data_IF_714816292366
#
_entry.id   IF_714816292366
#
_cell.length_a   1.000
_cell.length_b   1.000
_cell.length_c   1.000
_cell.angle_alpha   90.00
_cell.angle_beta   90.00
_cell.angle_gamma   90.00
#
_symmetry.space_group_name_H-M   'P 1'
#
loop_
_entity.id
_entity.type
_entity.pdbx_description
1 polymer ?
#
# COMPACT_ATOMS: atom_id res chain seq x y z
N UNK A 1 8.19 -13.08 30.39
CA UNK A 1 9.06 -11.80 28.85
C UNK A 1 10.23 -12.30 28.55
N UNK A 2 9.89 -12.68 27.28
CA UNK A 2 10.97 -12.88 26.49
C UNK A 2 12.27 -12.27 26.25
N UNK A 3 13.13 -12.42 26.67
CA UNK A 3 14.58 -11.18 26.78
C UNK A 3 14.39 -10.69 25.09
N UNK A 4 15.23 -9.01 25.59
CA UNK A 4 15.10 -8.77 24.65
C UNK A 4 16.17 -9.04 23.17
N UNK A 5 16.32 -9.02 21.88
CA UNK A 5 17.21 -9.71 20.51
C UNK A 5 18.54 -8.79 21.36
N UNK A 6 19.31 -10.09 20.67
CA UNK A 6 21.03 -9.07 21.21
C UNK A 6 21.12 -7.89 20.15
N UNK A 7 21.75 -7.14 20.57
CA UNK A 7 21.96 -5.38 19.86
C UNK A 7 23.41 -5.99 18.73
N UNK A 8 23.78 -6.81 18.79
CA UNK A 8 25.21 -7.47 17.70
C UNK A 8 24.78 -8.02 16.62
N UNK A 9 23.16 -7.62 16.29
CA UNK A 9 22.65 -8.07 14.78
C UNK A 9 22.01 -6.96 14.25
N UNK A 10 22.06 -6.82 13.20
CA UNK A 10 21.13 -5.74 12.09
C UNK A 10 19.84 -5.90 13.01
N UNK A 11 19.17 -7.37 12.75
CA UNK A 11 17.61 -7.31 13.08
C UNK A 11 17.77 -7.24 14.09
N UNK A 12 18.30 -7.47 15.21
CA UNK A 12 18.52 -7.30 16.90
C UNK A 12 18.20 -5.56 17.46
N UNK A 13 19.20 -5.29 16.59
CA UNK A 13 19.41 -3.21 17.13
C UNK A 13 18.07 -2.99 16.54
N UNK A 14 17.46 -2.91 14.82
CA UNK A 14 16.06 -2.44 14.19
C UNK A 14 15.07 -3.06 15.65
N UNK A 15 14.81 -4.39 15.74
CA UNK A 15 14.39 -4.53 16.48
C UNK A 15 14.25 -3.89 18.11
N UNK A 16 14.92 -3.48 18.66
CA UNK A 16 15.25 -2.77 19.91
C UNK A 16 14.82 -1.14 19.50
N UNK A 17 15.39 -1.02 18.24
CA UNK A 17 15.17 0.57 18.38
C UNK A 17 13.79 0.99 17.68
N UNK A 18 13.18 0.18 17.13
CA UNK A 18 11.50 -0.05 17.20
C UNK A 18 10.10 -0.09 18.42
N UNK A 19 11.10 -0.85 19.04
CA UNK A 19 10.05 -1.18 20.13
C UNK A 19 10.72 0.20 21.12
N UNK A 20 11.79 0.82 21.20
CA UNK A 20 11.74 1.73 22.24
C UNK A 20 10.95 2.50 21.66
N UNK A 21 10.88 3.35 20.27
CA UNK A 21 10.08 4.41 19.61
C UNK A 21 8.47 3.74 20.14
N UNK A 22 8.32 3.02 19.98
CA UNK A 22 6.86 2.32 20.54
C UNK A 22 6.64 2.73 21.58
N UNK A 23 7.10 2.41 22.28
CA UNK A 23 7.37 2.77 24.17
C UNK A 23 7.31 4.17 24.32
N UNK A 24 8.15 5.12 23.47
CA UNK A 24 8.35 6.84 23.73
C UNK A 24 6.72 7.25 23.08
N UNK A 25 6.16 6.41 22.35
CA UNK A 25 4.83 6.93 22.04
C UNK A 25 3.61 6.60 22.58
N UNK A 26 3.75 5.70 23.45
CA UNK A 26 2.75 4.77 24.41
C UNK A 26 2.14 3.85 23.24
N UNK A 27 2.68 3.21 22.17
CA UNK A 27 2.13 2.48 21.33
C UNK A 27 2.47 0.89 21.81
N UNK A 28 1.55 -0.14 21.18
CA UNK A 28 2.09 -1.37 20.93
C UNK A 28 3.30 -1.30 19.95
N UNK A 29 4.62 -2.26 20.16
CA UNK A 29 6.14 -2.60 19.14
C UNK A 29 5.04 -3.65 18.25
N UNK A 30 3.99 -4.00 18.42
CA UNK A 30 3.65 -4.71 17.00
C UNK A 30 3.27 -4.08 15.88
N UNK A 31 2.82 -2.38 15.94
CA UNK A 31 2.25 -1.83 14.88
C UNK A 31 3.69 -1.52 14.03
N UNK A 32 4.77 -0.98 15.12
CA UNK A 32 5.96 -0.41 14.82
C UNK A 32 6.88 -1.83 13.81
N UNK A 33 6.62 -2.90 13.97
CA UNK A 33 7.03 -3.87 13.38
C UNK A 33 6.15 -4.11 12.69
N UNK A 34 4.90 -4.53 12.33
CA UNK A 34 4.65 -4.46 10.68
C UNK A 34 4.41 -3.34 10.21
N UNK A 35 4.69 -2.04 10.52
CA UNK A 35 4.84 -0.83 9.40
C UNK A 35 6.67 -0.48 8.60
N UNK A 36 7.69 -0.98 9.58
CA UNK A 36 8.65 -1.17 9.22
C UNK A 36 8.70 -2.55 8.19
N UNK A 37 7.84 -3.63 8.47
CA UNK A 37 7.89 -4.62 7.60
C UNK A 37 7.12 -4.07 6.22
N UNK A 38 6.19 -3.34 6.21
CA UNK A 38 5.68 -2.59 4.91
C UNK A 38 6.40 -1.76 4.07
N UNK A 39 6.80 -1.13 5.17
CA UNK A 39 8.55 0.03 4.75
C UNK A 39 9.24 -1.06 4.00
N UNK A 40 9.83 -1.54 4.48
CA UNK A 40 10.74 -3.08 4.13
C UNK A 40 10.13 -3.90 2.72
N UNK A 41 8.73 -4.19 2.28
CA UNK A 41 8.45 -4.73 0.95
C UNK A 41 8.59 -3.54 0.20
N UNK A 42 8.03 -2.30 0.29
CA UNK A 42 8.58 -1.28 -0.57
C UNK A 42 9.63 -0.84 -0.93
N UNK A 43 10.90 -1.06 0.40
CA UNK A 43 12.25 -0.60 -0.42
C UNK A 43 12.19 -1.65 -1.36
N UNK A 44 12.39 -2.96 -1.33
CA UNK A 44 12.54 -4.17 -1.87
C UNK A 44 11.55 -4.38 -3.16
N UNK A 45 10.56 -3.89 -3.50
CA UNK A 45 10.01 -3.43 -4.76
C UNK A 45 10.53 -2.54 -5.52
N UNK A 46 11.27 -1.51 -5.07
CA UNK A 46 11.65 -0.52 -5.23
C UNK A 46 12.84 -0.69 -6.28
N UNK A 47 13.26 -1.67 -5.29
CA UNK A 47 15.13 -2.03 -5.64
C UNK A 47 14.87 -3.40 -6.73
N UNK A 48 13.44 -3.85 -7.29
CA UNK A 48 13.52 -5.49 -8.12
C UNK A 48 13.08 -4.92 -9.67
N UNK A 49 13.17 -5.19 -10.65
CA UNK A 49 13.27 -5.14 -11.88
C UNK A 49 11.72 -4.71 -12.61
N UNK A 50 10.67 -5.62 -11.11
CA UNK A 50 9.21 -5.79 -11.72
C UNK A 50 9.05 -4.25 -11.21
N UNK A 51 9.38 -3.41 -10.89
CA UNK A 51 9.25 -2.02 -10.08
C UNK A 51 8.02 -1.32 -10.73
N UNK A 52 8.74 -1.16 -12.03
CA UNK A 52 7.53 -0.30 -12.86
C UNK A 52 6.13 -1.01 -13.26
N UNK A 53 6.21 -2.30 -12.99
CA UNK A 53 4.93 -3.05 -13.21
C UNK A 53 3.83 -2.56 -12.06
N UNK A 54 4.44 -1.90 -10.97
CA UNK A 54 3.71 -1.67 -9.83
C UNK A 54 3.33 -0.34 -9.36
N UNK A 55 1.93 0.55 -9.08
CA UNK A 55 1.84 2.21 -8.45
C UNK A 55 1.43 1.80 -7.47
N UNK A 56 1.83 2.23 -6.24
CA UNK A 56 1.38 2.13 -4.48
C UNK A 56 0.56 3.16 -4.80
N UNK A 57 -0.76 2.47 -4.57
CA UNK A 57 -2.18 3.12 -3.94
C UNK A 57 -2.20 3.35 -2.36
N UNK A 58 -3.07 4.30 -2.04
CA UNK A 58 -3.94 3.82 -0.57
C UNK A 58 -3.03 4.64 0.63
N UNK A 59 -3.35 3.85 1.45
CA UNK A 59 -3.31 4.09 3.02
C UNK A 59 -1.84 4.11 3.78
N UNK A 60 -0.79 3.43 2.86
CA UNK A 60 0.53 3.43 3.18
C UNK A 60 1.05 4.45 2.56
N UNK A 61 0.97 5.40 1.75
CA UNK A 61 1.30 6.68 1.19
C UNK A 61 0.62 7.91 2.29
N UNK A 62 -0.52 7.41 3.15
CA UNK A 62 -0.38 8.17 4.26
C UNK A 62 -0.20 7.79 5.75
N UNK A 63 0.25 6.63 5.75
CA UNK A 63 0.53 6.07 7.19
C UNK A 63 2.55 6.87 7.37
N UNK A 64 2.79 6.98 6.46
CA UNK A 64 4.27 7.66 6.31
C UNK A 64 4.02 9.38 6.71
N UNK A 65 2.76 9.89 6.59
CA UNK A 65 2.57 11.20 7.05
C UNK A 65 1.40 11.89 7.62
N UNK A 66 0.73 10.60 8.38
CA UNK A 66 0.51 10.94 10.10
C UNK A 66 -0.54 9.74 10.68
N UNK A 67 -0.90 9.52 11.78
CA UNK A 67 -1.70 9.28 12.89
C UNK A 67 -1.39 7.48 12.06
N UNK A 68 -0.15 6.98 12.55
CA UNK A 68 0.38 5.66 13.04
C UNK A 68 -1.26 4.56 12.84
N UNK A 69 -1.54 4.55 12.07
CA UNK A 69 -2.63 3.78 11.93
C UNK A 69 -2.35 1.97 11.90
N UNK A 70 -2.87 1.05 12.57
CA UNK A 70 -2.64 -0.32 12.21
C UNK A 70 -3.26 -0.52 11.03
N UNK A 71 -2.12 -0.52 9.31
CA UNK A 71 -2.73 -1.20 8.60
C UNK A 71 -1.09 -2.91 8.37
N UNK A 72 -1.99 -3.48 7.54
CA UNK A 72 -1.11 -4.97 7.35
C UNK A 72 -1.09 -4.92 6.26
N UNK A 73 -1.65 -3.89 5.01
CA UNK A 73 -2.08 -4.60 3.40
C UNK A 73 -1.16 -3.42 3.38
N UNK A 74 -0.57 -3.35 1.35
CA UNK A 74 -0.19 -2.80 1.15
C UNK A 74 -1.04 -3.12 -0.65
N UNK A 75 -1.72 -1.77 -0.96
CA UNK A 75 -1.87 -1.69 -2.06
C UNK A 75 -1.32 -1.26 -2.87
N UNK A 76 -1.77 -2.20 -4.26
CA UNK A 76 -0.62 -2.06 -5.30
C UNK A 76 -1.66 -1.95 -6.93
N UNK A 77 -1.89 -1.16 -7.76
CA UNK A 77 -1.91 -1.20 -8.76
C UNK A 77 -0.60 -1.73 -10.30
N UNK A 78 -1.46 -2.83 -10.36
CA UNK A 78 -0.67 -3.40 -11.49
C UNK A 78 -0.55 -3.09 -12.92
N UNK A 79 0.37 -2.97 -13.75
CA UNK A 79 0.06 -3.10 -15.24
C UNK A 79 1.21 -3.65 -15.85
N UNK A 80 1.21 -4.56 -17.14
CA UNK A 80 1.95 -4.92 -18.04
C UNK A 80 2.50 -6.29 -17.25
N UNK A 81 1.19 -7.23 -17.20
CA UNK A 81 1.09 -8.73 -16.54
C UNK A 81 -0.08 -8.70 -16.57
N UNK A 82 -0.47 -10.52 -16.92
CA UNK A 82 -1.79 -11.08 -16.71
C UNK A 82 -2.29 -10.69 -15.35
N UNK A 83 -3.59 -10.44 -15.09
CA UNK A 83 -4.41 -10.62 -13.79
C UNK A 83 -4.79 -12.14 -13.13
N UNK A 84 -3.45 -12.74 -12.55
CA UNK A 84 -3.26 -14.06 -12.69
C UNK A 84 -2.79 -14.14 -11.53
N UNK A 85 -3.28 -15.28 -10.34
CA UNK A 85 -2.59 -15.87 -9.14
C UNK A 85 -1.08 -16.23 -9.45
N UNK A 86 -0.87 -16.99 -9.74
CA UNK A 86 0.53 -17.06 -10.20
C UNK A 86 1.54 -16.52 -11.18
N UNK A 87 1.25 -15.70 -11.13
CA UNK A 87 1.75 -14.06 -12.32
C UNK A 87 2.39 -13.25 -11.05
N UNK A 88 0.93 -12.90 -10.05
CA UNK A 88 1.20 -12.10 -9.21
C UNK A 88 2.07 -12.28 -7.97
N UNK A 89 1.93 -14.01 -7.50
CA UNK A 89 3.29 -14.57 -6.48
C UNK A 89 4.91 -14.30 -6.96
N UNK A 90 4.83 -14.95 -8.58
CA UNK A 90 5.70 -14.74 -9.00
C UNK A 90 6.90 -13.26 -9.05
N UNK A 91 6.26 -11.94 -9.02
CA UNK A 91 6.58 -11.25 -9.24
C UNK A 91 6.96 -10.68 -7.67
N UNK A 92 5.99 -10.84 -6.55
CA UNK A 92 5.97 -10.97 -4.86
C UNK A 92 6.99 -11.63 -4.91
N UNK A 93 7.60 -12.52 -5.09
CA UNK A 93 8.86 -13.66 -5.47
C UNK A 93 9.98 -12.82 -5.47
N UNK A 94 10.32 -12.15 -6.58
CA UNK A 94 10.94 -11.41 -6.93
C UNK A 94 11.18 -9.77 -6.01
N UNK A 95 10.38 -9.56 -5.80
CA UNK A 95 10.80 -8.73 -5.00
C UNK A 95 10.68 -8.67 -3.47
N UNK A 96 10.39 -10.01 -2.99
CA UNK A 96 10.82 -9.96 -1.26
C UNK A 96 12.53 -10.83 -1.74
N UNK A 97 13.16 -11.47 -2.73
CA UNK A 97 14.36 -11.86 -2.60
C UNK A 97 15.59 -10.79 -2.82
N UNK A 98 15.52 -9.43 -2.57
CA UNK A 98 15.93 -8.69 -2.47
C UNK A 98 16.71 -8.63 -1.24
N UNK A 99 17.65 -8.19 -0.94
CA UNK A 99 18.32 -8.16 0.52
C UNK A 99 18.50 -6.84 1.00
N UNK A 100 17.96 -5.94 1.30
CA UNK A 100 17.94 -4.49 2.39
C UNK A 100 19.30 -4.95 3.72
N UNK A 101 19.66 -4.22 3.99
CA UNK A 101 20.44 -4.45 5.13
C UNK A 101 19.44 -3.87 6.39
N UNK A 102 18.35 -4.22 6.39
CA UNK A 102 16.97 -3.71 7.39
C UNK A 102 16.99 -4.67 8.05
N UNK A 103 17.41 -5.80 8.17
CA UNK A 103 17.12 -7.01 9.31
C UNK A 103 16.13 -7.86 9.07
N UNK A 104 14.82 -7.99 8.21
CA UNK A 104 14.10 -8.37 7.98
C UNK A 104 14.48 -9.55 7.34
N UNK A 105 13.38 -10.41 6.94
CA UNK A 105 13.62 -11.98 6.73
C UNK A 105 12.35 -12.02 6.18
N UNK A 106 12.19 -11.69 4.93
CA UNK A 106 11.02 -12.64 3.95
C UNK A 106 11.05 -13.98 3.52
N UNK A 107 9.93 -14.71 4.43
CA UNK A 107 9.63 -15.90 3.73
C UNK A 107 9.29 -16.37 2.73
N UNK A 108 10.22 -16.86 1.49
CA UNK A 108 10.01 -16.94 0.12
C UNK A 108 8.42 -18.22 0.12
N UNK A 109 8.88 -19.13 1.08
CA UNK A 109 7.68 -20.30 0.87
C UNK A 109 6.77 -19.85 1.79
N UNK A 110 6.23 -18.84 2.42
CA UNK A 110 4.95 -18.68 2.79
C UNK A 110 4.44 -17.29 1.97
N UNK A 111 4.67 -17.20 0.53
CA UNK A 111 4.25 -16.80 -0.15
C UNK A 111 2.33 -17.44 -0.90
N UNK A 112 1.59 -16.81 -1.02
CA UNK A 112 0.46 -17.72 -1.64
C UNK A 112 -0.94 -16.10 -1.54
N UNK A 113 -0.97 -16.32 -3.00
CA UNK A 113 -2.16 -15.70 -4.00
C UNK A 113 -3.68 -16.46 -3.42
N UNK A 114 -4.66 -15.28 -3.38
CA UNK A 114 -5.93 -15.50 -3.26
C UNK A 114 -6.87 -14.73 -4.32
N UNK A 115 -7.74 -14.68 -5.03
CA UNK A 115 -8.32 -13.76 -5.93
C UNK A 115 -9.34 -13.05 -4.81
N UNK A 116 -9.52 -11.70 -5.28
CA UNK A 116 -10.45 -10.50 -4.91
C UNK A 116 -11.50 -11.06 -5.48
N UNK A 117 -12.63 -10.82 -5.29
CA UNK A 117 -14.23 -11.08 -5.72
C UNK A 117 -14.72 -9.97 -5.31
N UNK A 118 -14.83 -9.48 -6.05
CA UNK A 118 -15.82 -7.95 -5.95
C UNK A 118 -17.38 -8.46 -6.77
N UNK A 119 -18.74 -8.07 -6.09
CA UNK A 119 -20.00 -8.47 -6.86
C UNK A 119 -19.50 -8.98 -8.51
N UNK A 120 -19.36 -9.69 -9.35
CA UNK A 120 -19.60 -10.31 -10.09
C UNK A 120 -18.28 -9.95 -10.98
N UNK A 121 -17.08 -9.55 -10.56
CA UNK A 121 -15.56 -8.79 -11.31
C UNK A 121 -13.97 -9.43 -10.33
N UNK A 122 -14.04 -10.07 -11.40
CA UNK A 122 -12.12 -10.47 -11.07
C UNK A 122 -11.45 -8.98 -10.51
N UNK A 123 -11.41 -8.23 -9.42
CA UNK A 123 -10.87 -7.10 -9.34
C UNK A 123 -9.51 -7.18 -8.83
N UNK A 124 -8.95 -8.55 -8.66
CA UNK A 124 -7.33 -8.52 -8.59
C UNK A 124 -6.88 -9.31 -7.37
N UNK A 125 -5.80 -9.72 -6.84
CA UNK A 125 -5.05 -10.86 -6.31
C UNK A 125 -4.47 -10.42 -4.48
N UNK A 126 -4.97 -10.76 -3.79
CA UNK A 126 -4.56 -10.87 -2.67
C UNK A 126 -3.16 -11.69 -2.18
N UNK A 127 -2.10 -11.18 -1.85
CA UNK A 127 -1.13 -12.39 -1.57
C UNK A 127 -0.87 -12.15 0.06
N UNK A 128 -0.32 -13.16 0.52
CA UNK A 128 0.13 -14.02 2.23
C UNK A 128 1.20 -14.02 2.13
N UNK A 129 1.73 -13.42 2.68
CA UNK A 129 3.14 -13.42 2.91
C UNK A 129 3.75 -12.93 4.75
N UNK A 130 4.66 -14.11 4.86
CA UNK A 130 5.16 -14.38 6.17
C UNK A 130 6.63 -12.91 6.39
N UNK A 131 6.87 -12.81 7.30
CA UNK A 131 8.52 -11.60 7.74
C UNK A 131 8.34 -11.80 8.95
N UNK A 132 10.12 -11.92 9.16
CA UNK A 132 10.57 -12.00 10.87
C UNK A 132 11.38 -10.81 11.04
N UNK A 133 11.20 -10.32 12.04
CA UNK A 133 12.41 -9.32 12.27
C UNK A 133 12.83 -9.82 13.96
N UNK A 134 13.87 -9.76 13.75
CA UNK A 134 14.44 -11.20 15.14
C UNK A 134 13.49 -11.95 15.61
N UNK A 135 12.66 -11.83 16.52
CA UNK A 135 11.93 -12.26 17.50
C UNK A 135 10.81 -11.85 16.65
N UNK A 136 10.24 -10.91 16.30
CA UNK A 136 8.53 -10.59 15.65
C UNK A 136 8.58 -11.63 14.49
N UNK A 137 7.52 -12.08 14.74
CA UNK A 137 6.78 -12.99 13.76
C UNK A 137 5.82 -11.82 12.92
N UNK A 138 5.69 -11.64 11.76
CA UNK A 138 4.52 -10.31 11.12
C UNK A 138 3.71 -10.98 9.81
N UNK A 139 2.99 -11.19 9.72
CA UNK A 139 1.67 -11.61 8.70
C UNK A 139 1.41 -10.08 8.21
N UNK A 140 1.59 -10.38 6.07
CA UNK A 140 1.53 -8.86 5.74
C UNK A 140 0.61 -9.16 4.31
N UNK A 141 -0.27 -8.55 4.09
CA UNK A 141 -0.88 -8.79 3.04
C UNK A 141 -0.47 -7.90 1.39
N UNK A 142 -0.13 -8.41 0.53
CA UNK A 142 -0.28 -7.70 -0.76
C UNK A 142 -1.55 -7.45 -1.69
N UNK A 143 -2.26 -6.47 -1.83
CA UNK A 143 -3.52 -6.57 -2.65
C UNK A 143 -3.06 -5.49 -4.00
N UNK A 144 -3.38 -6.14 -4.93
CA UNK A 144 -3.09 -5.88 -5.88
C UNK A 144 -4.05 -6.22 -7.41
N UNK A 145 -4.42 -4.92 -7.75
CA UNK A 145 -5.53 -4.64 -8.45
C UNK A 145 -5.24 -4.44 -9.75
N UNK A 146 -5.62 -4.81 -10.75
CA UNK A 146 -5.86 -4.43 -12.14
C UNK A 146 -7.01 -3.39 -12.82
N UNK A 147 -6.80 -2.45 -13.87
CA UNK A 147 -6.94 -2.48 -14.93
C UNK A 147 -7.90 -0.94 -14.34
N UNK A 148 -7.84 -0.60 -12.85
CA UNK A 148 -8.13 0.65 -12.48
C UNK A 148 -7.77 1.66 -13.03
N UNK A 149 -8.31 2.77 -13.53
CA UNK A 149 -7.77 3.70 -14.60
C UNK A 149 -7.17 4.17 -13.47
N UNK A 150 -6.01 5.21 -13.59
CA UNK A 150 -5.07 6.46 -13.03
C UNK A 150 -5.10 7.44 -13.56
N UNK A 151 -5.60 8.70 -12.95
CA UNK A 151 -5.98 9.87 -13.59
C UNK A 151 -5.01 11.24 -12.65
N UNK A 152 -4.66 11.93 -12.89
CA UNK A 152 -3.74 11.93 -13.68
C UNK A 152 -2.66 10.70 -13.99
N UNK A 153 -1.73 10.89 -14.53
CA UNK A 153 -0.95 9.02 -14.79
C UNK A 153 -0.07 9.70 -13.65
N UNK A 154 0.53 8.31 -12.60
CA UNK A 154 1.43 7.62 -11.55
C UNK A 154 2.67 8.84 -11.60
N UNK A 155 2.72 9.64 -10.48
CA UNK A 155 3.98 10.32 -10.34
C UNK A 155 4.72 9.47 -9.20
N UNK A 156 6.23 9.99 -9.06
CA UNK A 156 7.02 10.01 -8.22
C UNK A 156 6.63 10.28 -6.49
N UNK A 157 6.20 9.42 -5.43
CA UNK A 157 6.05 9.43 -3.86
C UNK A 157 6.83 9.48 -3.35
N UNK A 158 7.28 10.74 -2.20
CA UNK A 158 8.06 10.58 -1.25
C UNK A 158 7.43 9.82 -0.33
N UNK A 159 8.36 9.39 0.68
CA UNK A 159 8.04 8.78 1.92
C UNK A 159 9.32 8.57 2.48
N UNK A 160 8.79 9.35 3.75
CA UNK A 160 10.07 9.22 5.36
C UNK A 160 9.91 7.74 5.79
N UNK A 161 11.36 7.16 5.69
CA UNK A 161 11.19 5.62 6.64
C UNK A 161 11.29 6.30 7.95
N UNK A 162 10.81 5.22 8.74
CA UNK A 162 10.82 4.92 10.51
C UNK A 162 12.14 5.38 11.10
N UNK A 163 13.37 4.68 10.42
CA UNK A 163 14.32 5.07 11.26
C UNK A 163 15.23 5.73 10.35
N UNK A 164 14.64 6.51 9.57
CA UNK A 164 14.99 7.79 9.13
C UNK A 164 15.36 7.56 7.55
N UNK A 165 15.39 8.87 7.08
CA UNK A 165 16.14 8.23 5.47
C UNK A 165 14.09 8.63 4.67
N UNK A 166 14.32 8.24 3.46
CA UNK A 166 13.18 8.22 2.62
C UNK A 166 13.45 7.66 1.37
N UNK A 167 12.13 6.86 1.03
CA UNK A 167 11.80 5.86 -0.11
C UNK A 167 10.87 7.18 -0.99
N UNK A 168 11.40 6.58 -2.39
CA UNK A 168 10.75 7.01 -3.80
C UNK A 168 10.24 6.09 -4.46
N UNK A 169 9.60 6.30 -4.74
CA UNK A 169 8.47 5.06 -5.78
C UNK A 169 7.48 6.22 -6.26
N UNK A 170 7.22 4.95 -7.23
CA UNK A 170 5.56 5.26 -8.25
C UNK A 170 4.87 5.21 -7.72
N UNK A 171 3.57 5.77 -7.11
CA UNK A 171 2.55 5.98 -6.89
C UNK A 171 1.54 6.96 -7.03
N UNK A 172 -0.45 6.66 -6.73
CA UNK A 172 -1.06 7.74 -6.90
C UNK A 172 -0.77 9.11 -6.39
N UNK A 173 -0.88 10.19 -7.09
CA UNK A 173 -1.34 11.65 -7.31
C UNK A 173 -2.50 11.90 -6.22
N UNK A 174 -1.90 12.75 -5.50
CA UNK A 174 -2.51 13.27 -4.09
C UNK A 174 -3.91 13.19 -4.16
N UNK A 175 -4.37 13.97 -5.30
CA UNK A 175 -5.83 14.25 -5.52
C UNK A 175 -6.36 12.37 -6.06
N UNK A 176 -6.06 11.44 -6.27
CA UNK A 176 -6.16 10.03 -6.35
C UNK A 176 -6.88 9.31 -5.28
N UNK A 177 -5.44 9.59 -4.38
CA UNK A 177 -5.46 8.92 -2.79
C UNK A 177 -6.98 9.73 -2.41
N UNK A 178 -7.06 11.22 -2.44
CA UNK A 178 -8.31 11.92 -1.98
C UNK A 178 -9.84 11.29 -2.78
N UNK A 179 -9.45 10.74 -3.81
CA UNK A 179 -10.54 10.59 -4.70
C UNK A 179 -11.02 9.23 -4.29
N UNK A 180 -10.32 8.10 -3.96
CA UNK A 180 -10.21 6.98 -3.67
C UNK A 180 -11.56 6.70 -2.12
N UNK A 181 -10.64 7.54 -0.96
CA UNK A 181 -10.96 7.78 0.58
C UNK A 181 -12.57 8.46 0.32
N UNK A 182 -13.13 9.29 -0.89
CA UNK A 182 -14.12 9.91 -1.03
C UNK A 182 -15.44 9.23 -1.48
N UNK A 183 -14.96 8.31 -2.38
CA UNK A 183 -15.80 7.10 -3.49
C UNK A 183 -16.09 5.91 -2.54
N UNK A 184 -14.59 5.45 -1.44
CA UNK A 184 -15.31 4.38 -0.84
C UNK A 184 -16.34 4.71 0.52
N UNK A 185 -16.05 5.88 1.06
CA UNK A 185 -16.72 6.21 2.05
C UNK A 185 -18.25 6.62 1.93
N UNK A 186 -18.34 6.84 0.49
CA UNK A 186 -19.58 7.16 -0.07
C UNK A 186 -20.63 5.87 -0.30
N UNK A 187 -19.90 4.97 -1.45
CA UNK A 187 -20.56 3.95 -1.68
C UNK A 187 -20.67 2.77 -0.60
N UNK A 188 -20.66 2.80 0.37
CA UNK A 188 -20.94 2.04 1.24
C UNK A 188 -21.30 2.85 2.58
N UNK A 189 -22.52 3.69 2.25
CA UNK A 189 -23.37 4.25 3.17
C UNK A 189 -24.24 3.88 4.22
N UNK A 190 -24.53 2.98 4.08
CA UNK A 190 -25.99 2.41 5.05
C UNK A 190 -25.50 1.05 5.99
N UNK A 191 -24.00 0.88 5.96
CA UNK A 191 -24.46 -0.90 6.74
C UNK A 191 -22.56 -0.65 8.01
N UNK A 192 -22.10 0.38 7.96
CA UNK A 192 -21.04 0.54 9.58
C UNK A 192 -19.98 1.92 9.50
N UNK A 193 -19.24 2.33 10.68
CA UNK A 193 -18.88 3.02 11.23
C UNK A 193 -17.29 3.56 9.73
N UNK A 194 -17.67 4.19 9.44
CA UNK A 194 -16.10 4.76 8.55
C UNK A 194 -16.20 6.19 8.53
N UNK A 195 -16.13 6.90 9.87
CA UNK A 195 -15.40 8.09 10.30
C UNK A 195 -13.98 8.26 10.21
N UNK A 196 -13.40 6.75 10.17
CA UNK A 196 -12.34 6.66 9.54
C UNK A 196 -11.82 7.19 8.60
N UNK A 197 -12.63 7.12 7.53
CA UNK A 197 -12.00 7.72 6.07
C UNK A 197 -12.19 9.32 6.10
N UNK A 198 -13.14 9.51 6.48
CA UNK A 198 -13.32 11.25 6.76
C UNK A 198 -12.05 12.10 7.81
N UNK A 199 -11.51 11.27 8.56
CA UNK A 199 -10.24 11.49 9.01
C UNK A 199 -8.93 11.40 8.33
N UNK A 200 -9.09 10.82 7.32
CA UNK A 200 -7.62 10.22 6.39
C UNK A 200 -7.98 11.80 5.38
N UNK A 201 -9.35 12.00 4.92
CA UNK A 201 -9.58 12.84 4.17
C UNK A 201 -9.10 14.56 4.76
N UNK A 202 -9.84 14.70 5.78
CA UNK A 202 -9.38 15.99 6.84
C UNK A 202 -8.11 16.50 7.04
N UNK A 203 -7.01 14.81 7.16
CA UNK A 203 -6.09 15.20 7.51
C UNK A 203 -4.71 15.45 6.36
N UNK A 204 -5.65 14.94 4.71
CA UNK A 204 -4.61 15.16 3.14
C UNK A 204 -4.93 16.52 3.26
N UNK A 205 -6.15 16.86 3.14
CA UNK A 205 -6.62 18.84 3.32
C UNK A 205 -5.94 19.04 3.95
N UNK A 206 -5.30 19.06 5.31
CA UNK A 206 -4.14 19.29 6.31
C UNK A 206 -3.12 19.47 6.48
N UNK A 207 -2.32 18.76 5.03
CA UNK A 207 -0.82 18.56 5.57
C UNK A 207 -0.39 18.92 3.82
N UNK A 208 -1.24 18.05 3.14
CA UNK A 208 -0.81 18.51 1.68
C UNK A 208 -1.45 19.54 0.97
N UNK A 209 -0.91 20.93 0.56
CA UNK A 209 -1.39 21.89 -0.08
C UNK A 209 -1.07 20.89 -1.36
N UNK A 210 -2.77 20.96 -2.43
CA UNK A 210 -2.67 20.53 -3.26
C UNK A 210 -2.31 21.87 -4.37
N UNK A 211 -0.72 21.59 -4.61
CA UNK A 211 -0.31 22.46 -5.17
C UNK A 211 -1.02 22.68 -7.15
N UNK A 212 -2.18 23.61 -6.53
CA UNK A 212 -2.74 24.08 -8.09
C UNK A 212 -1.23 24.07 -8.92
N UNK A 213 -0.80 23.22 -9.63
CA UNK A 213 -0.07 23.11 -11.07
C UNK A 213 -0.55 24.49 -12.11
N UNK A 214 0.69 24.79 -12.82
CA UNK A 214 -0.91 25.91 -13.88
C UNK A 214 -1.64 25.71 -14.55
N UNK A 215 -2.22 24.22 -14.44
CA UNK A 215 -3.47 23.54 -14.88
C UNK A 215 -4.46 22.55 -14.43
N UNK A 216 -4.05 22.83 -12.52
CA UNK A 216 -4.93 21.76 -12.02
C UNK A 216 -5.76 22.70 -11.29
N UNK A 217 -6.78 22.80 -12.00
CA UNK A 217 -8.42 23.43 -11.37
C UNK A 217 -9.04 22.57 -10.07
N UNK A 218 -9.73 22.95 -9.59
CA UNK A 218 -10.76 21.83 -9.08
C UNK A 218 -11.12 20.64 -10.07
N UNK A 219 -11.01 20.75 -11.07
CA UNK A 219 -11.54 19.27 -12.23
C UNK A 219 -10.40 18.28 -12.43
N UNK A 220 -9.25 18.36 -11.16
CA UNK A 220 -8.80 17.41 -11.23
C UNK A 220 -8.81 16.15 -10.31
N UNK A 221 -9.83 16.69 -9.45
CA UNK A 221 -10.01 15.82 -8.11
C UNK A 221 -11.59 15.25 -8.75
N UNK A 222 -12.12 16.15 -9.05
CA UNK A 222 -13.22 15.65 -9.40
C UNK A 222 -13.63 14.99 -10.57
N UNK A 223 -12.27 14.81 -11.77
CA UNK A 223 -11.99 13.95 -12.80
C UNK A 223 -11.68 12.34 -12.05
N UNK A 224 -10.91 12.79 -10.83
CA UNK A 224 -10.70 11.21 -10.18
C UNK A 224 -11.77 10.76 -9.15
N UNK A 225 -12.29 11.49 -9.12
CA UNK A 225 -13.97 11.23 -8.19
C UNK A 225 -14.79 10.00 -9.21
N UNK A 226 -14.84 11.05 -10.43
CA UNK A 226 -15.66 10.82 -11.78
C UNK A 226 -15.17 9.13 -12.27
N UNK A 227 -13.57 9.22 -12.24
CA UNK A 227 -13.09 7.80 -12.61
C UNK A 227 -13.17 6.49 -11.81
N UNK A 228 -13.18 6.96 -10.63
CA UNK A 228 -13.17 5.90 -9.89
C UNK A 228 -14.85 5.32 -9.20
N UNK A 229 -15.42 6.48 -9.17
CA UNK A 229 -17.05 6.42 -9.09
C UNK A 229 -17.97 5.47 -10.62
N UNK A 230 -16.94 5.65 -11.67
CA UNK A 230 -18.23 5.11 -12.87
C UNK A 230 -17.77 3.30 -12.56
N UNK A 231 -18.38 2.23 -12.76
CA UNK A 231 -18.48 1.31 -13.08
C UNK A 231 -17.08 0.65 -13.98
N UNK A 232 -16.82 -0.49 -13.45
CA UNK A 232 -14.97 -0.93 -15.07
C UNK A 232 -15.95 -1.23 -15.97
N UNK A 233 -15.51 -0.39 -17.05
CA UNK A 233 -16.14 -0.05 -18.53
C UNK A 233 -15.64 -1.95 -19.47
N UNK A 234 -16.77 -2.87 -18.30
CA UNK A 234 -16.98 -4.22 -18.80
C UNK A 234 -18.34 -4.37 -19.14
N UNK A 235 -18.88 -3.87 -19.96
CA UNK A 235 -20.04 -4.12 -20.75
C UNK A 235 -20.73 -3.03 -22.03
N UNK A 236 -20.08 -2.76 -22.92
CA UNK A 236 -20.62 -2.22 -24.06
C UNK A 236 -20.18 -2.60 -25.28
N UNK A 237 -19.83 -3.94 -26.05
CA UNK A 237 -19.57 -4.61 -26.96
C UNK A 237 -19.43 -6.77 -27.18
N UNK A 238 -21.17 -6.26 -26.66
CA UNK A 238 -21.64 -7.97 -26.94
C UNK A 238 -23.15 -7.91 -27.04
N UNK A 239 -23.59 -6.87 -28.06
CA UNK A 239 -24.83 -6.70 -28.65
C UNK A 239 -25.06 -5.93 -29.61
N UNK A 240 -24.67 -6.67 -30.43
CA UNK A 240 -24.60 -6.39 -32.09
C UNK A 240 -24.25 -7.41 -33.15
N UNK A 241 -24.96 -8.04 -33.24
CA UNK A 241 -24.29 -9.23 -34.49
C UNK A 241 -25.37 -10.48 -33.93
N UNK A 242 -26.43 -10.65 -34.53
CA UNK A 242 -26.70 -11.06 -35.67
C UNK A 242 -28.02 -12.24 -34.90
#
# INVERSE_FOLDING_TARGET
>A
MTPAPNRNTRAGQVYNDLRNIARAHRRDPAEYFTLYALEGFLVRLVASKVSNDFVLKGGVLMTAFAVRRPTRDIDLAATGFPNDILDVEARVREIIVQQPDDGLVFELGSVSGESILDDAVYTGVRVKLNVRLATARIALHVDVNFGDPIWPAPVEQELPCLLGGTLRLRGYPDHMVFAEKIVTALDRGEVNTRWRDFVDIAWIVGTRRTRAGPQSNGHDLGSAVAVLGKPPVALLQADLSG
#
